data_IF_057220880449
#
_entry.id   IF_057220880449
#
_cell.length_a   1.000
_cell.length_b   1.000
_cell.length_c   1.000
_cell.angle_alpha   90.00
_cell.angle_beta   90.00
_cell.angle_gamma   90.00
#
_symmetry.space_group_name_H-M   'P 1'
#
loop_
_entity.id
_entity.type
_entity.pdbx_description
1 polymer ?
#
# COMPACT_ATOMS: atom_id res chain seq x y z
N UNK A 1 -2.51 -25.10 -5.29
CA UNK A 1 -2.13 -24.18 -4.00
C UNK A 1 -0.46 -23.74 -4.61
N UNK A 2 -0.49 -22.97 -5.17
CA UNK A 2 1.23 -22.51 -5.71
C UNK A 2 1.98 -21.91 -4.61
N UNK A 3 2.84 -23.01 -5.46
CA UNK A 3 4.37 -23.09 -4.44
C UNK A 3 4.90 -21.01 -4.51
N UNK A 4 4.59 -20.18 -5.73
CA UNK A 4 4.77 -19.35 -5.47
C UNK A 4 4.60 -18.38 -4.86
N UNK A 5 3.52 -18.40 -4.61
CA UNK A 5 2.59 -17.64 -3.69
C UNK A 5 3.50 -17.70 -2.10
N UNK A 6 3.67 -18.82 -1.81
CA UNK A 6 4.08 -19.51 -0.48
C UNK A 6 6.19 -18.92 -0.33
N UNK A 7 6.87 -19.06 -1.43
CA UNK A 7 7.51 -18.07 -1.43
C UNK A 7 7.77 -17.27 -1.81
N UNK A 8 6.50 -15.94 -2.22
CA UNK A 8 6.60 -14.51 -2.27
C UNK A 8 5.55 -14.15 -0.83
N UNK A 9 5.71 -15.03 -0.04
CA UNK A 9 5.47 -14.28 1.63
C UNK A 9 6.26 -14.72 2.39
N UNK A 10 7.57 -15.63 1.47
CA UNK A 10 8.83 -15.80 2.77
C UNK A 10 9.50 -14.38 2.46
N UNK A 11 9.28 -14.24 1.27
CA UNK A 11 9.99 -12.63 0.74
C UNK A 11 9.51 -11.56 0.95
N UNK A 12 8.18 -11.21 1.63
CA UNK A 12 7.59 -10.33 2.00
C UNK A 12 7.65 -10.46 3.60
N UNK A 13 7.83 -11.12 4.38
CA UNK A 13 7.33 -11.32 5.58
C UNK A 13 8.91 -10.66 6.16
N UNK A 14 9.60 -9.58 6.34
CA UNK A 14 10.52 -8.45 6.62
C UNK A 14 9.78 -7.78 7.49
N UNK A 15 10.23 -9.07 8.87
CA UNK A 15 9.52 -8.61 10.40
C UNK A 15 9.95 -6.45 10.38
N UNK A 16 9.03 -5.69 10.86
CA UNK A 16 9.29 -4.75 11.00
C UNK A 16 10.58 -4.51 11.50
N UNK A 17 11.35 -3.55 11.30
CA UNK A 17 12.75 -3.54 11.63
C UNK A 17 12.58 -3.42 13.04
N UNK A 18 13.38 -3.78 14.30
CA UNK A 18 12.77 -3.56 15.26
C UNK A 18 13.52 -2.25 16.44
N UNK A 19 14.36 -1.79 15.27
CA UNK A 19 14.81 0.30 14.91
C UNK A 19 14.20 0.80 14.20
N UNK A 20 12.37 1.04 14.55
CA UNK A 20 11.77 2.66 14.05
C UNK A 20 12.80 3.64 14.35
N UNK A 21 13.50 4.36 13.45
CA UNK A 21 14.63 5.14 14.40
C UNK A 21 13.45 6.21 15.63
N UNK A 22 13.95 6.67 16.37
CA UNK A 22 13.38 7.09 17.29
C UNK A 22 12.65 8.71 17.11
N UNK A 23 12.50 9.20 16.24
CA UNK A 23 12.05 10.15 16.19
C UNK A 23 10.59 9.60 15.14
N UNK A 24 10.35 8.58 14.61
CA UNK A 24 9.30 8.42 14.06
C UNK A 24 8.73 7.32 15.01
N UNK A 25 9.19 7.05 16.34
CA UNK A 25 8.13 6.67 17.30
C UNK A 25 7.63 7.82 18.51
N UNK A 26 8.86 8.71 18.31
CA UNK A 26 8.64 10.01 18.72
C UNK A 26 7.30 10.81 17.93
N UNK A 27 7.13 10.66 17.03
CA UNK A 27 6.29 11.75 16.28
C UNK A 27 4.74 10.61 16.33
N UNK A 28 4.99 9.29 16.80
CA UNK A 28 3.71 8.66 16.76
C UNK A 28 3.45 7.78 18.11
N UNK A 29 3.75 8.88 19.23
CA UNK A 29 3.46 8.31 20.70
C UNK A 29 1.88 7.78 20.79
N UNK A 30 1.83 6.71 21.31
CA UNK A 30 0.42 6.23 20.78
C UNK A 30 -0.77 6.89 21.69
N UNK A 31 -0.82 7.66 21.93
CA UNK A 31 -2.00 8.87 22.24
C UNK A 31 -1.94 9.66 20.70
N UNK A 32 -0.90 10.14 19.98
CA UNK A 32 -0.84 10.56 19.16
C UNK A 32 -1.44 9.84 17.78
N UNK A 33 -1.37 8.53 17.55
CA UNK A 33 -1.95 7.17 17.09
C UNK A 33 -3.35 7.09 17.44
N UNK A 34 -3.51 6.75 18.52
CA UNK A 34 -5.17 6.41 18.77
C UNK A 34 -6.08 7.79 18.71
N UNK A 35 -5.55 9.08 18.37
CA UNK A 35 -6.39 10.37 18.87
C UNK A 35 -6.60 10.00 16.92
N UNK A 36 -5.69 10.24 16.47
CA UNK A 36 -5.65 9.45 15.11
C UNK A 36 -6.11 9.00 14.67
N UNK A 37 -6.82 7.56 14.92
CA UNK A 37 -7.35 6.17 14.76
C UNK A 37 -9.03 6.94 14.88
N UNK A 38 -9.44 7.41 15.88
CA UNK A 38 -10.69 8.23 16.38
C UNK A 38 -11.53 9.22 15.50
N UNK A 39 -10.30 9.93 14.22
CA UNK A 39 -10.80 10.22 12.85
C UNK A 39 -11.32 9.63 12.37
N UNK A 40 -10.78 7.86 12.03
CA UNK A 40 -11.57 7.42 10.92
C UNK A 40 -12.91 6.62 11.53
N UNK A 41 -13.58 6.98 10.18
CA UNK A 41 -14.96 5.91 10.75
C UNK A 41 -15.23 4.91 9.66
N UNK A 42 -16.11 3.79 10.00
CA UNK A 42 -16.13 2.54 8.86
C UNK A 42 -17.38 2.36 8.76
N UNK A 43 -17.76 1.92 7.69
CA UNK A 43 -19.03 1.50 6.98
C UNK A 43 -18.84 -0.01 6.53
N UNK A 44 -19.77 -1.05 7.05
CA UNK A 44 -19.25 -2.65 6.90
C UNK A 44 -20.92 -3.01 6.71
N UNK A 45 -20.88 -3.90 6.19
CA UNK A 45 -21.63 -4.86 5.35
C UNK A 45 -21.35 -6.25 6.05
N UNK A 46 -21.89 -7.08 6.16
CA UNK A 46 -22.12 -8.56 6.80
C UNK A 46 -20.75 -9.12 5.60
N UNK A 47 -20.17 -8.86 4.74
CA UNK A 47 -19.02 -9.20 4.10
C UNK A 47 -17.82 -8.31 4.32
N UNK A 48 -17.63 -7.41 4.96
CA UNK A 48 -16.65 -6.68 5.44
C UNK A 48 -16.60 -5.60 5.43
N UNK A 49 -15.42 -4.59 5.40
CA UNK A 49 -15.80 -2.58 5.52
C UNK A 49 -15.87 -2.49 3.73
N UNK A 50 -16.89 -1.97 3.76
CA UNK A 50 -17.01 -1.32 2.42
C UNK A 50 -16.78 0.17 2.08
N UNK A 51 -16.67 0.95 3.31
CA UNK A 51 -16.55 2.29 3.59
C UNK A 51 -15.03 2.48 4.93
N UNK A 52 -14.30 3.91 4.27
CA UNK A 52 -13.50 4.58 5.11
C UNK A 52 -13.68 5.84 5.05
N UNK A 53 -14.01 6.12 5.84
CA UNK A 53 -14.11 7.57 5.46
C UNK A 53 -13.14 8.74 6.89
N UNK A 54 -12.87 9.90 7.12
CA UNK A 54 -11.73 10.52 7.16
C UNK A 54 -12.53 11.64 7.97
N UNK A 55 -12.38 12.59 9.35
CA UNK A 55 -12.74 13.67 9.60
C UNK A 55 -13.84 13.37 10.79
N UNK A 56 -15.04 14.14 10.86
CA UNK A 56 -16.02 14.09 11.68
C UNK A 56 -17.24 12.89 11.24
N UNK A 57 -17.21 11.93 11.64
CA UNK A 57 -18.91 10.70 11.49
C UNK A 57 -18.85 9.91 12.61
N UNK A 58 -19.04 9.17 12.38
CA UNK A 58 -19.66 7.75 13.18
C UNK A 58 -19.26 6.33 12.04
N UNK A 59 -19.25 5.61 13.03
CA UNK A 59 -19.45 4.21 12.36
C UNK A 59 -20.66 3.61 11.90
N UNK A 60 -20.65 2.93 11.04
CA UNK A 60 -22.33 2.24 10.38
C UNK A 60 -22.16 0.81 9.74
N UNK A 61 -23.20 0.12 10.66
CA UNK A 61 -22.94 -1.12 10.80
C UNK A 61 -23.93 -1.82 11.68
N UNK A 62 -24.44 -2.78 11.01
CA UNK A 62 -25.56 -3.79 10.98
C UNK A 62 -24.98 -5.47 11.21
N UNK A 63 -25.26 -6.20 12.36
CA UNK A 63 -25.16 -7.84 12.24
C UNK A 63 -24.01 -7.89 12.10
N UNK A 64 -23.30 -8.69 11.55
CA UNK A 64 -21.83 -9.20 11.41
C UNK A 64 -21.36 -8.07 11.49
N UNK A 65 -21.70 -7.17 10.36
CA UNK A 65 -20.58 -5.75 10.14
C UNK A 65 -19.90 -4.82 11.54
N UNK A 66 -20.30 -4.83 12.46
CA UNK A 66 -19.68 -4.68 13.82
C UNK A 66 -18.68 -5.12 14.19
N UNK A 67 -18.52 -6.97 13.67
CA UNK A 67 -17.04 -7.11 14.00
C UNK A 67 -16.28 -7.06 12.93
N UNK A 68 -16.39 -6.46 12.04
CA UNK A 68 -15.22 -6.43 10.94
C UNK A 68 -15.33 -4.50 11.36
N UNK A 69 -16.17 -3.74 12.50
CA UNK A 69 -16.17 -2.63 12.27
C UNK A 69 -14.82 -2.22 13.65
N UNK A 70 -14.86 -3.55 14.68
CA UNK A 70 -14.21 -3.53 15.50
C UNK A 70 -13.06 -3.97 15.38
N UNK A 71 -12.83 -5.06 14.60
CA UNK A 71 -11.61 -5.70 13.88
C UNK A 71 -10.65 -4.66 13.57
N UNK A 72 -11.22 -3.70 12.44
CA UNK A 72 -10.70 -2.72 11.57
C UNK A 72 -10.11 -1.71 12.45
N UNK A 73 -10.50 -1.20 13.04
CA UNK A 73 -10.91 -0.63 14.31
C UNK A 73 -9.37 -0.50 15.30
N UNK A 74 -9.19 -1.65 15.38
CA UNK A 74 -8.19 -2.42 16.23
C UNK A 74 -7.14 -2.21 15.29
N UNK A 75 -7.34 -2.30 13.92
CA UNK A 75 -5.99 -3.27 12.99
C UNK A 75 -5.58 -1.57 12.41
N UNK A 76 -6.21 -0.68 12.67
CA UNK A 76 -6.08 0.27 12.21
C UNK A 76 -5.22 1.28 13.51
N UNK A 77 -5.54 1.19 14.15
CA UNK A 77 -4.86 1.34 15.80
C UNK A 77 -3.32 0.99 15.51
N UNK A 78 -3.28 -0.44 15.88
CA UNK A 78 -2.05 -0.72 15.39
C UNK A 78 -1.35 -0.30 14.33
N UNK A 79 -1.49 -0.68 13.69
CA UNK A 79 -0.92 0.41 11.81
C UNK A 79 -0.24 1.35 12.13
N UNK A 80 -1.40 2.16 12.63
CA UNK A 80 -1.29 4.01 12.64
C UNK A 80 0.24 4.04 14.12
N UNK A 81 0.19 2.99 14.98
CA UNK A 81 0.88 2.53 16.30
C UNK A 81 2.35 1.84 15.48
N UNK A 82 2.43 1.79 14.01
CA UNK A 82 3.38 0.90 13.97
C UNK A 82 4.01 -0.23 14.21
N UNK A 83 2.97 -0.69 15.02
CA UNK A 83 2.98 -2.50 15.16
C UNK A 83 2.14 -3.35 14.41
N UNK A 84 1.49 -2.69 13.21
CA UNK A 84 0.74 -3.98 12.73
C UNK A 84 1.70 -3.28 10.90
N UNK A 85 1.86 -4.24 9.72
CA UNK A 85 2.33 -4.46 8.15
C UNK A 85 1.06 -4.33 7.67
N UNK A 86 -0.44 -4.64 7.73
CA UNK A 86 -1.04 -5.52 6.95
C UNK A 86 -2.09 -5.45 7.38
N UNK A 87 -3.51 -5.30 6.51
CA UNK A 87 -4.94 -5.33 7.40
C UNK A 87 -5.60 -7.16 6.68
N UNK A 88 -5.78 -7.85 7.92
CA UNK A 88 -6.89 -8.70 7.77
C UNK A 88 -8.41 -8.71 7.71
N UNK A 89 -8.67 -7.41 7.93
CA UNK A 89 -10.14 -7.50 7.95
C UNK A 89 -10.59 -7.82 6.65
N UNK A 90 -11.74 -8.12 5.82
CA UNK A 90 -12.73 -8.64 5.39
C UNK A 90 -12.95 -6.87 5.02
N UNK A 91 -12.46 -6.80 3.26
CA UNK A 91 -13.35 -5.18 2.39
C UNK A 91 -14.26 -6.03 1.21
N UNK A 92 -15.54 -5.41 1.39
CA UNK A 92 -16.63 -5.56 0.38
C UNK A 92 -16.11 -4.30 -0.42
N UNK A 93 -16.25 -4.91 -1.38
CA UNK A 93 -15.72 -3.97 -2.76
C UNK A 93 -16.81 -4.47 -4.25
N UNK A 94 -17.95 -4.98 -3.50
CA UNK A 94 -18.84 -5.21 -4.27
C UNK A 94 -19.48 -3.83 -4.86
N UNK A 95 -20.07 -3.64 -6.32
CA UNK A 95 -20.60 -2.94 -6.92
C UNK A 95 -19.72 -1.34 -7.46
N UNK A 96 -18.30 -1.69 -7.48
CA UNK A 96 -17.38 -1.14 -7.78
C UNK A 96 -16.65 -1.52 -9.25
N UNK A 97 -16.71 -0.53 -10.41
CA UNK A 97 -16.33 -0.99 -11.57
C UNK A 97 -15.08 -1.76 -11.66
N UNK A 98 -14.64 -2.69 -12.70
CA UNK A 98 -14.45 -3.66 -13.11
C UNK A 98 -12.97 -3.41 -13.16
N UNK A 99 -12.54 -2.11 -13.89
CA UNK A 99 -11.52 -1.62 -14.41
C UNK A 99 -10.82 -1.18 -12.86
N UNK A 100 -11.52 -0.26 -11.92
CA UNK A 100 -11.43 0.18 -10.19
C UNK A 100 -10.95 -1.17 -9.62
N UNK A 101 -11.91 -2.29 -9.77
CA UNK A 101 -11.54 -3.23 -8.93
C UNK A 101 -10.14 -4.08 -9.13
N UNK A 102 -9.63 -4.21 -10.42
CA UNK A 102 -8.56 -4.38 -10.87
C UNK A 102 -6.96 -3.59 -10.51
N UNK A 103 -7.78 -2.35 -10.28
CA UNK A 103 -7.14 -1.29 -9.93
C UNK A 103 -6.21 -1.72 -8.55
N UNK A 104 -7.32 -1.41 -7.76
CA UNK A 104 -7.53 -1.60 -6.20
C UNK A 104 -7.02 -2.90 -5.46
N UNK A 105 -7.46 -3.97 -6.45
CA UNK A 105 -6.92 -5.50 -6.11
C UNK A 105 -4.79 -5.33 -6.77
N UNK A 106 -4.53 -4.96 -7.59
CA UNK A 106 -3.35 -4.78 -7.39
C UNK A 106 -2.66 -3.51 -6.72
N UNK A 107 -3.52 -2.26 -5.92
CA UNK A 107 -2.65 -1.41 -4.99
C UNK A 107 -2.49 -2.34 -3.67
N UNK A 108 -3.54 -3.11 -3.57
CA UNK A 108 -3.10 -3.97 -2.14
C UNK A 108 -2.13 -5.24 -2.19
N UNK A 109 -1.48 -5.39 -3.47
CA UNK A 109 -0.52 -5.64 -3.52
C UNK A 109 1.51 -5.35 -3.39
N UNK A 110 1.07 -3.96 -2.92
CA UNK A 110 2.10 -3.04 -2.70
C UNK A 110 2.17 -3.35 -0.97
N UNK A 111 3.66 -3.96 -1.14
CA UNK A 111 3.95 -4.32 0.87
C UNK A 111 3.99 -2.75 1.06
N UNK A 112 3.84 -2.76 2.68
CA UNK A 112 4.37 -1.75 3.54
C UNK A 112 5.68 -1.52 3.63
N UNK A 113 5.99 -0.05 3.17
CA UNK A 113 7.29 0.65 2.99
C UNK A 113 7.85 0.68 1.65
N UNK A 114 6.76 0.13 0.49
CA UNK A 114 7.06 0.50 -0.87
C UNK A 114 6.17 1.14 -1.65
N UNK A 115 6.51 1.46 -2.28
CA UNK A 115 5.47 2.87 -3.14
C UNK A 115 5.98 2.56 -5.08
N UNK A 116 4.53 2.28 -5.61
CA UNK A 116 4.88 2.07 -6.76
C UNK A 116 4.05 3.75 -7.58
N UNK A 117 4.38 3.38 -9.01
CA UNK A 117 4.14 4.89 -9.58
C UNK A 117 2.44 4.48 -10.30
N UNK A 118 1.87 5.34 -10.56
CA UNK A 118 1.02 5.62 -11.60
C UNK A 118 1.05 4.36 -12.45
N UNK A 119 1.81 5.04 -13.70
CA UNK A 119 2.41 4.50 -14.70
C UNK A 119 2.49 2.30 -14.48
N UNK A 120 3.29 2.31 -13.51
CA UNK A 120 3.99 1.64 -13.15
C UNK A 120 2.53 0.08 -12.50
N UNK A 121 1.80 0.65 -12.33
CA UNK A 121 0.24 -0.03 -11.53
C UNK A 121 -0.09 -0.05 -12.70
N UNK A 122 -0.66 0.63 -13.91
CA UNK A 122 -1.10 0.69 -15.33
C UNK A 122 -0.87 -0.32 -15.65
N UNK A 123 0.91 -0.93 -16.15
CA UNK A 123 1.17 -1.50 -16.91
C UNK A 123 0.80 -3.26 -16.34
N UNK A 124 1.06 -3.07 -14.66
CA UNK A 124 0.61 -4.50 -14.11
C UNK A 124 -0.43 -5.07 -14.29
N UNK A 125 -1.42 -3.71 -14.39
CA UNK A 125 -2.89 -4.92 -15.01
C UNK A 125 -3.21 -4.62 -16.56
N UNK A 126 -2.38 -4.50 -17.10
CA UNK A 126 -2.02 -5.02 -18.55
C UNK A 126 -2.71 -3.18 -19.17
N UNK A 127 -3.13 -2.05 -18.85
CA UNK A 127 -3.49 -1.15 -19.18
C UNK A 127 -2.85 0.15 -19.37
N UNK A 128 -0.72 0.00 -19.82
CA UNK A 128 0.28 0.85 -20.06
C UNK A 128 0.43 2.14 -20.16
N UNK A 129 -0.92 2.65 -20.95
CA UNK A 129 -1.47 3.89 -21.07
C UNK A 129 -2.26 4.42 -20.16
N UNK A 130 -2.77 3.64 -19.31
CA UNK A 130 -3.81 4.61 -18.33
C UNK A 130 -3.65 4.80 -17.13
N UNK A 131 -2.24 5.56 -16.89
CA UNK A 131 -2.21 6.09 -15.92
C UNK A 131 -2.65 7.02 -15.11
N UNK A 132 -3.62 7.92 -16.18
CA UNK A 132 -4.57 8.58 -15.41
C UNK A 132 -5.52 8.52 -15.23
N UNK A 133 -6.53 6.98 -15.81
CA UNK A 133 -7.43 6.25 -15.20
C UNK A 133 -7.27 5.73 -14.21
N UNK A 134 -6.24 4.99 -13.52
CA UNK A 134 -5.53 4.76 -12.74
C UNK A 134 -5.76 5.48 -11.61
N UNK A 135 -5.21 6.79 -11.78
CA UNK A 135 -5.66 7.81 -10.84
C UNK A 135 -6.55 8.39 -10.13
N UNK A 136 -7.59 8.06 -11.22
CA UNK A 136 -8.98 7.99 -11.02
C UNK A 136 -9.50 7.19 -10.21
N UNK A 137 -9.50 6.03 -10.63
CA UNK A 137 -9.56 4.76 -10.11
C UNK A 137 -9.16 4.45 -8.42
N UNK A 138 -8.30 4.84 -7.96
CA UNK A 138 -7.52 4.71 -7.03
C UNK A 138 -7.89 6.38 -5.75
N UNK A 139 -8.51 7.62 -6.50
CA UNK A 139 -9.12 8.84 -5.83
C UNK A 139 -10.55 8.61 -5.48
N UNK A 140 -11.18 7.38 -6.21
CA UNK A 140 -12.81 6.66 -5.69
C UNK A 140 -12.59 5.25 -4.99
N UNK A 141 -11.46 5.10 -4.23
CA UNK A 141 -11.14 3.94 -3.19
C UNK A 141 -12.17 4.24 -1.99
N UNK A 142 -12.74 3.52 -1.65
CA UNK A 142 -14.14 3.65 -0.80
C UNK A 142 -13.24 3.48 0.73
N UNK A 143 -12.41 2.25 0.06
CA UNK A 143 -11.61 2.23 1.32
C UNK A 143 -10.01 2.18 1.84
N UNK A 144 -9.63 3.83 1.68
CA UNK A 144 -8.20 4.45 1.60
C UNK A 144 -7.76 3.35 3.19
N UNK A 145 -6.31 3.69 3.25
CA UNK A 145 -5.46 2.71 3.90
C UNK A 145 -5.49 1.09 4.09
N UNK A 146 -7.12 0.58 4.49
CA UNK A 146 -7.15 -0.67 4.18
C UNK A 146 -6.68 -1.20 2.75
N UNK A 147 -7.03 -0.31 1.41
CA UNK A 147 -6.54 -0.69 0.05
C UNK A 147 -5.59 0.79 0.32
N UNK A 148 -4.31 -0.07 0.28
CA UNK A 148 -2.95 1.08 0.11
C UNK A 148 -3.20 2.39 -0.65
N UNK A 149 -3.88 2.96 -1.27
CA UNK A 149 -3.76 3.82 -2.59
C UNK A 149 -2.84 5.12 -1.94
N UNK A 150 -2.23 5.04 -1.02
CA UNK A 150 -1.34 5.95 -0.83
C UNK A 150 -0.06 5.46 -1.04
N UNK A 151 0.28 4.31 -1.48
CA UNK A 151 1.34 3.88 -1.58
C UNK A 151 1.71 4.02 -3.80
N UNK A 152 0.70 4.24 -3.89
CA UNK A 152 0.92 4.82 -5.65
C UNK A 152 1.40 6.58 -5.31
N UNK A 153 2.51 6.79 -6.26
CA UNK A 153 2.99 8.09 -6.40
C UNK A 153 3.27 8.37 -7.75
N UNK A 154 3.38 9.93 -8.12
CA UNK A 154 3.87 10.42 -9.08
C UNK A 154 5.47 9.62 -9.43
N UNK A 155 5.83 9.36 -10.93
CA UNK A 155 6.71 8.83 -11.77
C UNK A 155 8.09 10.38 -11.09
N UNK A 156 7.86 11.24 -10.90
CA UNK A 156 8.96 12.09 -10.63
C UNK A 156 9.15 11.63 -9.29
N UNK A 157 8.56 11.01 -8.27
CA UNK A 157 8.29 10.91 -7.17
C UNK A 157 7.68 11.60 -6.04
N UNK A 158 7.58 12.68 -6.94
CA UNK A 158 5.90 13.61 -5.47
C UNK A 158 4.85 12.67 -5.77
N UNK A 159 4.01 12.71 -4.28
CA UNK A 159 3.36 12.22 -3.50
C UNK A 159 1.90 11.91 -4.89
N UNK A 160 1.99 12.91 -5.46
CA UNK A 160 0.30 12.96 -6.54
C UNK A 160 -1.06 13.26 -5.32
N UNK A 161 -1.96 12.88 -5.65
CA UNK A 161 -3.76 13.23 -4.78
C UNK A 161 -3.77 11.99 -4.16
N UNK A 162 -4.61 12.39 -3.29
CA UNK A 162 -4.96 11.29 -2.10
C UNK A 162 -6.37 11.87 -1.26
N UNK A 163 -7.25 11.10 -1.15
CA UNK A 163 -8.88 11.29 -1.16
C UNK A 163 -8.43 11.76 0.44
N UNK A 164 -7.73 11.51 1.49
CA UNK A 164 -8.07 12.15 2.22
C UNK A 164 -7.23 13.38 2.65
N UNK A 165 -6.59 13.68 1.92
CA UNK A 165 -5.61 15.21 1.50
C UNK A 165 -3.96 14.07 1.25
N UNK A 166 -3.31 15.93 1.08
CA UNK A 166 -1.78 15.66 0.78
C UNK A 166 -0.64 15.26 2.80
N UNK A 167 -1.61 15.90 3.45
CA UNK A 167 -0.97 16.12 4.73
C UNK A 167 -1.23 14.40 5.35
N UNK A 168 -2.13 14.00 4.97
CA UNK A 168 -2.42 12.69 5.38
C UNK A 168 -1.57 11.35 4.98
N UNK A 169 -1.26 11.45 3.62
CA UNK A 169 -0.46 10.55 2.34
C UNK A 169 0.31 10.94 2.91
N UNK A 170 0.94 11.54 3.46
CA UNK A 170 2.89 12.14 4.03
C UNK A 170 3.05 11.53 5.07
N UNK A 171 1.99 11.57 6.14
CA UNK A 171 2.24 10.62 7.43
C UNK A 171 2.11 9.70 7.43
N UNK A 172 1.27 8.45 6.46
CA UNK A 172 0.99 7.09 6.15
C UNK A 172 2.32 6.46 5.29
N UNK A 173 3.45 7.59 4.73
CA UNK A 173 4.48 6.81 3.89
C UNK A 173 5.46 7.04 5.05
N UNK A 174 5.36 8.81 5.82
CA UNK A 174 6.67 8.41 6.65
C UNK A 174 6.38 7.34 7.74
N UNK A 175 5.24 6.73 8.28
CA UNK A 175 4.55 5.99 9.30
C UNK A 175 5.82 4.66 8.58
N UNK A 176 5.27 4.45 7.25
CA UNK A 176 5.60 3.44 6.63
C UNK A 176 7.22 3.37 5.88
N UNK A 177 7.70 4.41 6.06
CA UNK A 177 8.86 4.62 5.62
C UNK A 177 8.90 4.57 4.23
N UNK A 178 8.24 5.00 3.46
CA UNK A 178 8.29 4.38 2.10
C UNK A 178 9.09 4.53 1.40
N UNK A 179 9.82 3.63 0.70
CA UNK A 179 10.93 3.78 -0.07
C UNK A 179 10.09 3.99 -1.77
N UNK A 180 10.91 4.49 -2.78
CA UNK A 180 10.48 3.63 -3.91
C UNK A 180 10.64 2.57 -4.34
N UNK A 181 10.18 1.79 -4.86
CA UNK A 181 10.37 0.09 -5.25
C UNK A 181 11.45 0.01 -6.35
N UNK A 182 12.26 -0.75 -5.80
CA UNK A 182 13.63 -1.11 -6.55
C UNK A 182 13.57 -2.31 -7.22
N UNK A 183 13.92 -2.17 -8.48
CA UNK A 183 13.62 -3.15 -9.44
C UNK A 183 14.78 -3.86 -10.38
N UNK A 184 15.08 -5.07 -10.29
CA UNK A 184 16.68 -5.72 -10.47
C UNK A 184 16.15 -6.86 -11.58
N UNK A 185 17.07 -6.05 -13.06
CA UNK A 185 16.60 -7.30 -14.03
C UNK A 185 17.19 -8.54 -13.95
N UNK A 186 16.94 -9.78 -14.02
CA UNK A 186 17.68 -10.98 -13.64
C UNK A 186 18.81 -11.05 -14.76
N UNK A 187 18.95 -10.59 -16.13
CA UNK A 187 19.91 -11.08 -17.03
C UNK A 187 20.77 -9.62 -17.05
N UNK A 188 20.88 -8.88 -16.39
CA UNK A 188 21.80 -7.32 -16.58
C UNK A 188 22.17 -7.45 -14.61
N UNK A 189 21.26 -7.44 -14.02
CA UNK A 189 21.81 -7.64 -12.10
C UNK A 189 21.76 -6.35 -12.03
N UNK A 190 21.86 -5.19 -13.23
CA UNK A 190 21.38 -3.84 -12.57
C UNK A 190 20.31 -3.29 -11.51
N UNK A 191 20.34 -3.15 -10.41
CA UNK A 191 18.68 -2.66 -9.86
C UNK A 191 18.91 -1.28 -9.81
N UNK A 192 17.75 -0.66 -10.35
CA UNK A 192 17.29 0.74 -10.57
C UNK A 192 15.93 0.69 -9.90
N UNK A 193 15.16 2.24 -9.48
CA UNK A 193 14.10 2.94 -9.28
C UNK A 193 12.97 2.17 -10.60
N UNK A 194 12.15 1.93 -10.06
CA UNK A 194 11.28 1.27 -10.66
C UNK A 194 10.81 2.73 -11.56
N UNK A 195 10.42 2.21 -13.14
CA UNK A 195 10.19 2.72 -14.02
C UNK A 195 11.39 3.76 -14.80
N UNK A 196 12.63 2.98 -14.15
CA UNK A 196 13.59 3.78 -14.62
C UNK A 196 13.67 3.23 -16.31
N UNK A 197 14.54 3.86 -17.58
CA UNK A 197 14.66 3.45 -18.84
C UNK A 197 15.52 1.64 -18.76
N UNK A 198 16.51 1.38 -17.87
CA UNK A 198 16.76 0.13 -17.99
C UNK A 198 15.92 -0.87 -17.71
N UNK A 199 14.65 -0.48 -16.73
CA UNK A 199 13.70 -1.86 -16.22
C UNK A 199 12.64 -2.16 -17.58
N UNK A 200 12.43 -1.05 -18.54
CA UNK A 200 11.62 -0.60 -19.93
C UNK A 200 11.83 -1.96 -20.80
N UNK A 201 13.65 -1.88 -20.11
CA UNK A 201 14.45 -2.46 -22.03
C UNK A 201 14.26 -4.40 -21.79
N UNK A 202 13.91 -4.39 -20.12
CA UNK A 202 14.16 -5.93 -19.69
C UNK A 202 13.28 -6.84 -20.07
N UNK A 203 12.17 -6.45 -20.36
CA UNK A 203 10.80 -7.13 -20.63
C UNK A 203 10.26 -7.69 -19.30
N UNK A 204 8.78 -7.81 -18.96
CA UNK A 204 7.61 -7.82 -17.89
C UNK A 204 8.31 -9.13 -17.18
N UNK A 205 8.75 -10.43 -18.06
CA UNK A 205 9.13 -11.03 -16.93
C UNK A 205 10.56 -11.80 -16.21
N UNK A 206 11.32 -10.69 -16.43
CA UNK A 206 12.60 -10.89 -15.76
C UNK A 206 13.08 -9.77 -14.90
N UNK A 207 12.22 -9.74 -14.15
CA UNK A 207 12.40 -8.15 -12.88
C UNK A 207 12.48 -9.50 -11.15
N UNK A 208 13.16 -8.54 -10.71
CA UNK A 208 13.11 -9.22 -9.27
C UNK A 208 13.16 -8.02 -8.45
N UNK A 209 12.04 -7.98 -7.72
CA UNK A 209 11.46 -6.45 -6.57
C UNK A 209 12.39 -6.51 -5.35
N UNK A 210 13.56 -5.66 -4.63
CA UNK A 210 14.13 -5.36 -3.67
C UNK A 210 13.37 -3.88 -2.67
N UNK A 211 13.64 -4.29 -1.35
CA UNK A 211 13.24 -3.24 -0.94
C UNK A 211 13.81 -2.19 -0.67
N UNK A 212 15.46 -2.63 -1.12
CA UNK A 212 16.84 -1.72 -0.83
C UNK A 212 17.77 -2.24 -1.73
N UNK A 213 18.24 -1.27 -1.93
CA UNK A 213 20.13 -1.76 -2.71
C UNK A 213 20.44 -2.28 -1.96
N UNK A 214 20.79 -2.10 -0.48
CA UNK A 214 21.69 -3.25 0.40
C UNK A 214 21.03 -4.90 0.02
N UNK A 215 19.72 -5.00 0.07
CA UNK A 215 18.88 -6.29 -0.21
C UNK A 215 19.48 -7.06 -1.32
N UNK A 216 19.38 -6.02 -2.35
CA UNK A 216 19.73 -6.06 -4.00
C UNK A 216 21.23 -6.39 -3.95
N UNK A 217 22.41 -5.86 -3.54
CA UNK A 217 23.58 -5.98 -3.41
C UNK A 217 24.00 -7.24 -2.86
N UNK A 218 23.61 -7.70 -1.73
CA UNK A 218 23.54 -9.17 -1.24
C UNK A 218 23.04 -10.28 -2.31
N UNK A 219 22.35 -10.19 -2.91
CA UNK A 219 22.34 -11.20 -4.16
C UNK A 219 22.70 -11.10 -5.21
N UNK A 220 23.68 -10.09 -5.17
CA UNK A 220 24.69 -10.14 -6.57
C UNK A 220 24.17 -9.04 -7.96
N UNK A 221 23.07 -8.02 -7.25
CA UNK A 221 23.13 -7.18 -8.09
C UNK A 221 23.51 -5.81 -7.78
N UNK A 222 23.72 -4.98 -8.91
CA UNK A 222 24.28 -3.46 -8.64
C UNK A 222 23.25 -2.40 -8.93
N UNK A 223 23.54 -0.94 -8.12
CA UNK A 223 22.82 -0.01 -8.85
C UNK A 223 23.38 0.40 -10.36
#
# INVERSE_FOLDING_TARGET
MDRTDDMLRGLFAVPAPATLSGRVRAALREPAAAALADRFHFEATEQGVCRLAYGRGRDVAAGRGRRHVEQARAELAEYLAGRRTFFTVPVDLRGVAEFQDQVLAEARRIPFGAVLSYAALARRIGHPNAARAVGNALGANPVPVLVPCHRVIRGDGTWGHYAFGPALKTRLLALERATPLLVGGTSTRIVCRHGCRNEQRAGENRHVVFASVADAASVGYRP
#
